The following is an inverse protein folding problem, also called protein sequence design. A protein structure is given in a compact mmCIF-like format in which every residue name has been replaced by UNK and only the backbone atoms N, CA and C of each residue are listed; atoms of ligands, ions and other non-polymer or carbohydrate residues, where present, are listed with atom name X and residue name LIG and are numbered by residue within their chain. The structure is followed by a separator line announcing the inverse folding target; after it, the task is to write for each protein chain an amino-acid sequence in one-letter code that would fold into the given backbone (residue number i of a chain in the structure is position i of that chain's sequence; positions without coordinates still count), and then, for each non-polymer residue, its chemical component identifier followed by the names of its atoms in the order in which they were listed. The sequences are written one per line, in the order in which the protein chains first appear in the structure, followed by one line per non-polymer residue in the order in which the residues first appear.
data_IF_467436666730
#
_entry.id   IF_467436666730
#
_cell.length_a   1.000
_cell.length_b   1.000
_cell.length_c   1.000
_cell.angle_alpha   90.00
_cell.angle_beta   90.00
_cell.angle_gamma   90.00
#
_symmetry.space_group_name_H-M   'P 1'
#
loop_
_entity.id
_entity.type
_entity.pdbx_description
1 polymer ?
#
# COMPACT_ATOMS: atom_id res chain seq x y z
N UNK A 1 -18.26 -3.37 21.33
CA UNK A 1 -18.49 -2.89 20.24
C UNK A 1 -16.82 -2.67 19.67
N UNK A 2 -16.95 -2.59 18.37
CA UNK A 2 -15.79 -2.55 17.45
C UNK A 2 -14.82 -2.82 17.49
N UNK A 3 -13.86 -4.19 17.23
CA UNK A 3 -12.74 -4.49 17.18
C UNK A 3 -12.06 -3.25 16.19
N UNK A 4 -11.73 -2.59 17.05
CA UNK A 4 -10.50 -1.49 16.00
C UNK A 4 -9.33 -2.43 15.32
N UNK A 5 -9.81 -2.89 13.96
CA UNK A 5 -8.40 -3.01 12.99
C UNK A 5 -7.78 -1.64 13.09
N UNK A 6 -6.68 -1.93 13.43
CA UNK A 6 -5.49 -0.77 13.10
C UNK A 6 -5.18 -1.74 12.13
N UNK A 7 -5.55 -1.59 11.30
CA UNK A 7 -4.65 -2.29 9.83
C UNK A 7 -3.70 -1.42 9.50
N UNK A 8 -2.61 -1.90 9.80
CA UNK A 8 -1.46 -1.84 10.33
C UNK A 8 -0.52 -2.11 8.99
N UNK A 9 -1.09 -1.13 7.84
CA UNK A 9 -0.62 -1.51 6.29
C UNK A 9 1.15 -1.93 6.20
N UNK A 10 0.88 -3.27 6.00
CA UNK A 10 2.49 -3.96 6.09
C UNK A 10 2.93 -3.50 4.13
N UNK A 11 4.14 -3.13 4.22
CA UNK A 11 5.50 -2.20 3.70
C UNK A 11 6.05 -3.67 3.15
N UNK A 12 5.72 -4.27 1.92
CA UNK A 12 6.45 -4.87 0.97
C UNK A 12 7.76 -4.74 0.36
N UNK A 13 8.91 -5.09 -0.08
CA UNK A 13 10.18 -5.34 -1.18
C UNK A 13 10.18 -5.92 -2.05
N UNK A 14 9.07 -6.79 -2.32
CA UNK A 14 8.88 -7.87 -3.57
C UNK A 14 6.65 -7.81 -3.48
N UNK A 15 6.61 -7.73 -4.46
CA UNK A 15 5.37 -8.07 -4.95
C UNK A 15 4.81 -9.40 -4.31
N UNK A 16 3.72 -9.24 -3.40
CA UNK A 16 3.03 -10.22 -2.73
C UNK A 16 2.24 -11.14 -3.62
N UNK A 17 1.71 -12.55 -3.69
CA UNK A 17 0.94 -13.23 -4.40
C UNK A 17 -0.29 -12.98 -4.40
N UNK A 18 -0.79 -11.36 -3.79
CA UNK A 18 -2.05 -11.55 -3.19
C UNK A 18 -2.49 -10.18 -4.09
N UNK A 19 -4.31 -9.83 -4.25
CA UNK A 19 -4.77 -9.56 -5.19
C UNK A 19 -4.04 -8.08 -5.41
N UNK A 20 -4.01 -7.77 -6.58
CA UNK A 20 -3.18 -6.21 -6.61
C UNK A 20 -4.80 -5.02 -6.86
N UNK A 21 -4.77 -4.66 -6.06
CA UNK A 21 -6.25 -3.48 -5.90
C UNK A 21 -5.98 -1.84 -6.15
N UNK A 22 -4.92 -2.06 -7.15
CA UNK A 22 -4.76 -0.64 -7.93
C UNK A 22 -3.10 -0.15 -7.22
N UNK A 23 -2.85 1.43 -7.60
CA UNK A 23 -1.66 2.18 -7.21
C UNK A 23 -2.29 3.21 -7.24
N UNK A 24 -1.92 3.82 -6.43
CA UNK A 24 -1.95 5.33 -5.61
C UNK A 24 -0.30 5.68 -5.82
N UNK A 25 -0.29 7.55 -5.92
CA UNK A 25 0.71 8.10 -5.92
C UNK A 25 0.53 9.34 -4.57
N UNK A 26 1.39 9.38 -3.89
CA UNK A 26 1.56 10.34 -2.58
C UNK A 26 2.75 11.69 -3.37
N UNK A 27 1.90 12.69 -2.81
CA UNK A 27 2.67 13.97 -2.88
C UNK A 27 3.20 14.57 -2.05
N UNK A 28 4.25 15.15 -1.93
CA UNK A 28 4.62 16.31 -0.57
C UNK A 28 5.94 17.11 -0.70
N UNK A 29 6.12 17.86 0.32
CA UNK A 29 7.63 18.37 0.01
C UNK A 29 8.47 17.65 0.14
N UNK A 30 8.68 16.45 1.36
CA UNK A 30 9.74 15.58 1.16
C UNK A 30 9.76 14.39 0.72
N UNK A 31 10.28 13.30 1.00
CA UNK A 31 10.25 11.88 1.56
C UNK A 31 8.97 11.26 2.17
N UNK A 32 9.25 11.99 3.69
CA UNK A 32 8.69 11.64 4.44
C UNK A 32 6.99 11.86 4.59
N UNK A 33 6.74 13.31 3.90
CA UNK A 33 5.26 13.79 3.73
C UNK A 33 4.47 12.53 2.60
N UNK A 34 5.61 12.86 1.18
CA UNK A 34 5.23 12.02 -0.16
C UNK A 34 4.75 10.57 0.40
N UNK A 35 5.48 9.93 1.47
CA UNK A 35 5.06 8.26 1.54
C UNK A 35 3.62 8.54 2.79
N UNK A 36 3.47 9.32 3.27
CA UNK A 36 2.34 9.63 4.36
C UNK A 36 1.46 9.61 4.00
N UNK A 37 1.28 10.61 2.73
CA UNK A 37 0.22 10.60 1.62
C UNK A 37 -0.13 9.30 1.12
N UNK A 38 0.64 8.95 0.38
CA UNK A 38 0.67 7.76 -0.41
C UNK A 38 0.41 6.05 0.82
N UNK A 39 0.58 6.62 2.22
CA UNK A 39 -0.20 5.33 3.52
C UNK A 39 -1.48 5.67 3.53
N UNK A 40 -1.86 7.07 3.32
CA UNK A 40 -3.01 7.83 3.88
C UNK A 40 -4.19 7.20 2.30
N UNK A 41 -3.78 7.09 1.40
CA UNK A 41 -4.88 6.71 0.21
C UNK A 41 -4.68 5.51 0.24
N UNK A 42 -3.23 4.54 0.40
CA UNK A 42 -3.39 2.90 0.40
C UNK A 42 -5.12 2.60 1.76
N UNK A 43 -4.61 3.53 2.88
CA UNK A 43 -5.77 2.53 4.00
C UNK A 43 -7.29 3.21 2.96
N UNK A 44 -7.52 4.54 2.90
CA UNK A 44 -8.89 4.28 1.92
C UNK A 44 -9.36 3.24 0.91
N UNK A 45 -8.22 3.20 0.61
CA UNK A 45 -8.67 2.01 -0.89
C UNK A 45 -8.43 0.62 0.06
N UNK A 46 -8.43 0.57 1.38
CA UNK A 46 -7.88 -0.64 2.16
C UNK A 46 -7.28 -1.87 1.79
N UNK A 47 -6.44 -1.29 1.32
CA UNK A 47 -5.01 -2.20 0.90
C UNK A 47 -4.25 -2.54 2.64
N UNK A 48 -3.81 -3.95 2.37
CA UNK A 48 -3.21 -4.59 3.77
C UNK A 48 -1.82 -4.45 3.20
N UNK A 49 -1.67 -4.53 2.60
CA UNK A 49 -0.02 -4.36 1.61
C UNK A 49 0.43 -3.64 0.94
N UNK A 50 1.34 -2.78 1.22
CA UNK A 50 1.61 -2.13 0.15
C UNK A 50 3.79 -2.06 -0.75
N UNK A 51 3.34 -1.97 -1.78
CA UNK A 51 5.07 -1.81 -2.50
C UNK A 51 5.32 -0.53 -2.58
N UNK A 52 6.34 0.23 -2.15
CA UNK A 52 6.54 1.34 -2.19
C UNK A 52 7.80 1.71 -3.33
N UNK A 53 7.61 2.40 -4.22
CA UNK A 53 8.39 2.89 -5.20
C UNK A 53 9.72 4.22 -4.36
N UNK A 54 10.54 4.16 -4.82
CA UNK A 54 11.70 5.21 -4.59
C UNK A 54 11.00 6.90 -5.23
N UNK A 55 10.83 7.68 -3.83
CA UNK A 55 10.59 8.80 -3.97
C UNK A 55 11.18 9.63 -5.05
N UNK A 56 10.61 10.35 -6.54
CA UNK A 56 11.11 11.00 -6.70
C UNK A 56 10.48 12.22 -7.06
N UNK A 57 11.24 13.39 -7.31
CA UNK A 57 10.72 14.69 -7.51
C UNK A 57 10.02 14.75 -8.88
N UNK A 58 8.73 15.68 -8.57
CA UNK A 58 8.05 15.80 -10.03
C UNK A 58 8.48 16.37 -10.80
N UNK A 59 8.09 16.02 -12.11
CA UNK A 59 8.73 16.25 -13.33
C UNK A 59 8.14 17.66 -13.71
N UNK A 60 6.86 17.97 -12.91
CA UNK A 60 6.42 19.46 -13.37
C UNK A 60 6.72 20.93 -13.31
N UNK A 61 6.69 20.26 -11.83
CA UNK A 61 6.86 21.37 -10.39
C UNK A 61 8.45 21.31 -9.95
N UNK A 62 9.52 20.12 -10.01
CA UNK A 62 10.45 19.89 -9.52
C UNK A 62 10.68 19.90 -7.89
N UNK A 63 9.60 20.50 -7.08
CA UNK A 63 9.60 20.99 -5.72
C UNK A 63 8.65 19.94 -5.13
N UNK A 64 7.88 19.34 -5.50
CA UNK A 64 7.42 18.10 -4.83
C UNK A 64 7.54 16.92 -4.79
N UNK A 65 7.97 15.82 -3.91
CA UNK A 65 8.19 14.27 -3.90
C UNK A 65 7.26 13.68 -4.44
N UNK A 66 7.20 13.01 -5.43
CA UNK A 66 6.26 11.83 -5.19
C UNK A 66 6.82 10.52 -5.41
N UNK A 67 5.57 9.34 -4.40
CA UNK A 67 5.85 8.27 -4.15
C UNK A 67 4.89 7.10 -4.39
N UNK A 68 5.39 6.30 -5.43
CA UNK A 68 4.36 5.61 -6.43
C UNK A 68 4.03 4.19 -5.15
N UNK A 69 3.19 4.14 -4.62
CA UNK A 69 2.58 2.68 -4.00
C UNK A 69 1.60 1.87 -4.72
N UNK A 70 2.43 0.67 -4.82
CA UNK A 70 1.07 -0.19 -5.46
C UNK A 70 0.56 -0.97 -4.49
N UNK A 71 -0.97 -1.03 -4.59
CA UNK A 71 -1.66 -1.74 -3.28
C UNK A 71 -1.97 -3.22 -3.36
N UNK A 72 -2.37 -3.79 -2.02
CA UNK A 72 -2.30 -4.79 -2.34
C UNK A 72 -3.63 -5.67 -0.95
N UNK A 73 -4.51 -6.26 -1.35
CA UNK A 73 -5.36 -6.78 -0.49
C UNK A 73 -5.08 -8.29 -0.34
N UNK A 74 -4.11 -8.42 0.86
CA UNK A 74 -4.18 -10.07 1.19
C UNK A 74 -4.92 -10.67 2.48
N UNK A 75 -5.23 -12.10 2.28
CA UNK A 75 -6.03 -12.66 2.78
C UNK A 75 -5.28 -12.54 4.20
N UNK A 76 -5.85 -12.27 5.58
CA UNK A 76 -5.52 -12.59 6.76
C UNK A 76 -4.99 -13.79 7.04
N UNK A 77 -3.97 -13.85 7.74
CA UNK A 77 -3.61 -15.15 7.84
C UNK A 77 -4.06 -16.20 8.78
N UNK A 78 -5.13 -16.11 9.33
CA UNK A 78 -6.16 -16.94 9.74
C UNK A 78 -7.04 -17.84 8.73
N UNK A 79 -6.96 -17.44 7.31
CA UNK A 79 -7.70 -17.67 5.79
C UNK A 79 -6.57 -19.19 5.56
N UNK A 80 -6.85 -20.27 6.01
CA UNK A 80 -5.69 -21.59 5.74
C UNK A 80 -5.82 -21.35 4.15
N UNK A 81 -5.05 -21.55 4.01
CA UNK A 81 -4.53 -21.76 2.11
C UNK A 81 -3.99 -23.16 1.92
N UNK A 82 -4.14 -23.89 0.97
CA UNK A 82 -5.22 -23.66 0.06
C UNK A 82 -6.98 -23.71 0.80
N UNK A 83 -8.10 -23.01 0.03
CA UNK A 83 -9.26 -23.43 0.38
C UNK A 83 -9.86 -24.86 0.02
N UNK A 84 -9.99 -25.32 1.40
CA UNK A 84 -10.86 -26.76 1.32
C UNK A 84 -11.62 -26.76 -0.29
N UNK A 85 -10.96 -27.89 -1.06
CA UNK A 85 -11.53 -28.20 -2.28
C UNK A 85 -10.26 -27.83 -3.93
N UNK A 86 -9.30 -27.58 -3.50
CA UNK A 86 -8.05 -27.98 -4.39
C UNK A 86 -8.05 -29.64 -4.76
N UNK A 87 -8.28 -30.14 -6.09
CA UNK A 87 -8.34 -31.16 -6.54
C UNK A 87 -6.75 -31.63 -6.41
#
# INVERSE_FOLDING_TARGET
MSAESTSSIKVVQKEPRCEKIGVVEGAGGNDRTARADAFDQAAERGATHIMLEPAQPDLEDGMTMIVTAMLYRCPPPNEVFPPVGYP
#
